data_IF_122031922977
#
_entry.id   IF_122031922977
#
_cell.length_a   1.000
_cell.length_b   1.000
_cell.length_c   1.000
_cell.angle_alpha   90.00
_cell.angle_beta   90.00
_cell.angle_gamma   90.00
#
_symmetry.space_group_name_H-M   'P 1'
#
loop_
_entity.id
_entity.type
_entity.pdbx_description
1 polymer ?
#
# COMPACT_ATOMS: atom_id res chain seq x y z
N UNK A 1 -48.21 -2.20 3.02
CA UNK A 1 -48.17 -3.45 2.06
C UNK A 1 -48.11 -3.34 0.54
N UNK A 2 -46.97 -3.73 -0.25
CA UNK A 2 -47.04 -2.82 -1.00
C UNK A 2 -47.90 -3.45 -2.43
N UNK A 3 -48.50 -2.51 -3.51
CA UNK A 3 -49.13 -2.32 -4.56
C UNK A 3 -47.73 -2.80 -5.60
N UNK A 4 -47.67 -3.65 -6.37
CA UNK A 4 -47.79 -4.19 -7.43
C UNK A 4 -48.42 -3.73 -8.54
N UNK A 5 -47.69 -2.69 -8.86
CA UNK A 5 -48.24 -1.90 -9.91
C UNK A 5 -47.66 -2.11 -11.07
N UNK A 6 -48.06 -3.14 -11.65
CA UNK A 6 -47.98 -3.40 -13.20
C UNK A 6 -46.99 -2.88 -13.97
N UNK A 7 -46.33 -3.15 -14.28
CA UNK A 7 -45.06 -2.37 -15.39
C UNK A 7 -45.22 -3.23 -16.62
N UNK A 8 -46.77 -2.82 -17.39
CA UNK A 8 -47.11 -3.29 -18.53
C UNK A 8 -47.23 -1.62 -19.23
N UNK A 9 -46.32 -1.24 -19.94
CA UNK A 9 -45.88 -0.14 -20.63
C UNK A 9 -45.19 -0.74 -22.18
N UNK A 10 -46.06 -0.19 -22.88
CA UNK A 10 -45.88 -0.84 -24.31
C UNK A 10 -44.77 -1.61 -24.54
N UNK A 11 -44.25 -2.70 -25.63
CA UNK A 11 -43.46 -3.16 -26.30
C UNK A 11 -42.55 -2.39 -26.91
N UNK A 12 -42.52 -1.14 -27.02
CA UNK A 12 -41.10 -0.28 -27.42
C UNK A 12 -40.87 0.19 -26.23
N UNK A 13 -41.02 0.38 -25.51
CA UNK A 13 -40.75 1.81 -24.11
C UNK A 13 -39.47 0.55 -23.51
N UNK A 14 -39.85 -0.85 -23.44
CA UNK A 14 -39.11 -2.04 -22.63
C UNK A 14 -37.79 -2.06 -23.51
N UNK A 15 -37.94 -2.09 -25.07
CA UNK A 15 -36.93 -1.74 -25.93
C UNK A 15 -35.92 -0.66 -25.64
N UNK A 16 -36.61 0.54 -25.57
CA UNK A 16 -35.71 1.66 -25.38
C UNK A 16 -34.88 1.48 -24.13
N UNK A 17 -35.38 1.50 -22.95
CA UNK A 17 -34.92 1.36 -21.92
C UNK A 17 -33.80 0.19 -21.89
N UNK A 18 -33.80 -0.54 -22.16
CA UNK A 18 -32.61 -2.22 -22.80
C UNK A 18 -31.72 -1.58 -23.70
N UNK A 19 -31.94 -0.64 -24.33
CA UNK A 19 -30.84 0.10 -25.25
C UNK A 19 -30.34 1.33 -24.64
N UNK A 20 -30.81 1.95 -23.99
CA UNK A 20 -30.57 3.20 -22.79
C UNK A 20 -29.38 2.54 -22.40
N UNK A 21 -29.88 1.19 -21.22
CA UNK A 21 -28.71 1.23 -20.52
C UNK A 21 -27.05 0.45 -21.16
N UNK A 22 -27.81 -0.25 -22.67
CA UNK A 22 -26.46 -0.72 -23.14
C UNK A 22 -25.62 0.42 -23.69
N UNK A 23 -26.54 1.64 -23.93
CA UNK A 23 -25.34 2.87 -24.44
C UNK A 23 -24.54 3.34 -22.93
N UNK A 24 -25.21 3.21 -22.03
CA UNK A 24 -24.55 3.72 -20.91
C UNK A 24 -23.65 2.63 -20.32
N UNK A 25 -23.78 1.14 -20.89
CA UNK A 25 -22.59 0.36 -20.03
C UNK A 25 -23.07 -0.27 -18.51
N UNK A 26 -24.44 0.34 -18.26
CA UNK A 26 -24.93 -0.48 -16.82
C UNK A 26 -25.51 -2.06 -16.82
N UNK A 27 -25.23 -2.43 -18.42
CA UNK A 27 -25.93 -3.68 -18.36
C UNK A 27 -25.29 -4.97 -18.13
N UNK A 28 -26.02 -6.00 -17.73
CA UNK A 28 -24.97 -7.18 -16.44
C UNK A 28 -24.76 -7.91 -18.44
N UNK A 29 -23.64 -8.33 -17.97
CA UNK A 29 -22.74 -9.30 -19.15
C UNK A 29 -23.83 -10.37 -19.62
N UNK A 30 -24.88 -10.75 -19.06
CA UNK A 30 -25.47 -11.92 -20.08
C UNK A 30 -26.82 -10.99 -21.13
N UNK A 31 -27.47 -10.31 -20.55
CA UNK A 31 -27.91 -9.03 -21.50
C UNK A 31 -27.65 -8.57 -22.59
N UNK A 32 -26.24 -8.00 -22.17
CA UNK A 32 -25.26 -7.43 -23.29
C UNK A 32 -25.36 -8.20 -24.67
N UNK A 33 -24.87 -9.50 -24.88
CA UNK A 33 -25.03 -10.47 -25.73
C UNK A 33 -26.63 -10.88 -26.12
N UNK A 34 -27.66 -10.89 -25.58
CA UNK A 34 -28.85 -10.74 -25.75
C UNK A 34 -29.20 -9.56 -26.83
N UNK A 35 -28.74 -8.43 -26.17
CA UNK A 35 -28.67 -7.34 -27.18
C UNK A 35 -28.21 -6.85 -28.33
N UNK A 36 -26.56 -7.20 -28.24
CA UNK A 36 -25.94 -7.58 -29.23
C UNK A 36 -26.17 -8.49 -30.54
N UNK A 37 -26.80 -9.55 -30.06
CA UNK A 37 -27.90 -10.38 -30.96
C UNK A 37 -28.78 -9.98 -31.77
N UNK A 38 -29.72 -9.16 -31.26
CA UNK A 38 -31.26 -8.35 -31.34
C UNK A 38 -30.76 -7.40 -32.31
N UNK A 39 -29.34 -6.89 -31.87
CA UNK A 39 -29.10 -5.64 -33.04
C UNK A 39 -28.90 -6.14 -34.29
N UNK A 40 -28.07 -7.52 -34.46
CA UNK A 40 -28.20 -7.83 -35.58
C UNK A 40 -29.18 -8.86 -36.53
N UNK A 41 -30.10 -9.11 -35.49
CA UNK A 41 -31.30 -9.71 -35.89
C UNK A 41 -32.25 -8.84 -36.65
N UNK A 42 -32.60 -7.83 -35.74
CA UNK A 42 -33.97 -6.89 -35.97
C UNK A 42 -33.44 -5.42 -36.27
N UNK A 43 -34.07 -5.25 -37.82
CA UNK A 43 -34.21 -3.86 -38.17
C UNK A 43 -34.74 -3.17 -37.18
N UNK A 44 -36.02 -3.08 -36.39
CA UNK A 44 -36.46 -2.00 -35.96
C UNK A 44 -35.59 -1.79 -34.37
N UNK A 45 -35.14 -2.53 -33.47
CA UNK A 45 -33.99 -2.75 -32.78
C UNK A 45 -32.68 -1.78 -33.29
N UNK A 46 -32.45 -1.58 -34.49
CA UNK A 46 -31.12 -1.46 -35.10
C UNK A 46 -31.38 0.08 -35.10
N UNK A 47 -32.97 0.53 -35.92
CA UNK A 47 -33.48 1.89 -36.15
C UNK A 47 -33.47 2.63 -35.10
N UNK A 48 -33.89 1.98 -33.79
CA UNK A 48 -34.01 2.22 -32.42
C UNK A 48 -32.69 3.00 -31.85
N UNK A 49 -32.24 1.69 -31.73
CA UNK A 49 -30.72 2.15 -31.73
C UNK A 49 -29.62 3.30 -32.12
N UNK A 50 -29.97 3.82 -33.55
CA UNK A 50 -29.61 4.35 -33.87
C UNK A 50 -29.62 5.91 -33.83
N UNK A 51 -30.76 6.01 -33.51
CA UNK A 51 -31.93 7.19 -32.97
C UNK A 51 -31.27 7.83 -31.66
N UNK A 52 -31.35 6.58 -30.56
CA UNK A 52 -30.57 7.21 -29.38
C UNK A 52 -29.34 7.13 -29.57
N UNK A 53 -28.52 6.91 -30.33
CA UNK A 53 -26.86 7.36 -30.41
C UNK A 53 -27.02 8.32 -30.86
N UNK A 54 -27.78 9.25 -31.62
CA UNK A 54 -28.19 10.60 -32.51
C UNK A 54 -28.11 10.93 -31.27
N UNK A 55 -29.15 11.36 -30.39
CA UNK A 55 -29.39 11.82 -29.25
C UNK A 55 -28.60 11.77 -28.12
N UNK A 56 -28.07 10.85 -27.86
CA UNK A 56 -26.28 10.73 -27.23
C UNK A 56 -25.50 11.60 -27.21
N UNK A 57 -25.04 11.56 -28.81
CA UNK A 57 -24.38 12.32 -29.64
C UNK A 57 -24.36 13.59 -29.24
N UNK A 58 -25.63 14.54 -29.82
CA UNK A 58 -26.04 15.30 -29.37
C UNK A 58 -26.10 16.32 -28.10
N UNK A 59 -26.14 15.08 -26.93
CA UNK A 59 -26.07 15.48 -25.45
C UNK A 59 -24.84 15.88 -25.43
N UNK A 60 -24.24 14.87 -26.03
CA UNK A 60 -22.28 15.08 -25.53
C UNK A 60 -21.56 16.24 -26.26
N UNK A 61 -22.54 16.76 -27.41
CA UNK A 61 -21.96 17.57 -27.73
C UNK A 61 -22.29 18.53 -27.82
N UNK A 62 -23.12 19.09 -26.79
CA UNK A 62 -24.19 20.18 -26.01
C UNK A 62 -22.49 20.69 -25.07
N UNK A 63 -22.89 21.64 -24.44
CA UNK A 63 -21.27 22.37 -24.09
C UNK A 63 -21.51 22.14 -22.33
N UNK A 64 -20.68 21.02 -22.03
CA UNK A 64 -20.53 20.68 -20.69
C UNK A 64 -20.76 22.08 -19.54
N UNK A 65 -21.82 22.09 -19.22
CA UNK A 65 -21.59 23.51 -18.16
C UNK A 65 -20.85 23.05 -16.92
N UNK A 66 -19.94 23.89 -17.01
CA UNK A 66 -18.96 23.46 -15.57
C UNK A 66 -19.98 23.21 -14.13
N UNK A 67 -19.81 22.27 -13.09
CA UNK A 67 -20.55 22.29 -12.59
C UNK A 67 -20.54 24.11 -11.36
N UNK A 68 -21.36 23.80 -10.62
CA UNK A 68 -21.17 25.31 -9.49
C UNK A 68 -19.68 25.09 -8.95
N UNK A 69 -19.26 26.24 -8.57
CA UNK A 69 -18.08 25.87 -7.84
C UNK A 69 -18.61 25.16 -6.59
N UNK A 70 -19.47 26.25 -5.93
CA UNK A 70 -20.22 25.29 -4.48
C UNK A 70 -20.40 23.77 -4.66
N UNK A 71 -20.76 23.37 -5.59
CA UNK A 71 -20.79 22.05 -6.01
C UNK A 71 -19.78 21.19 -5.85
N UNK A 72 -18.84 21.29 -6.45
CA UNK A 72 -17.88 20.73 -6.57
C UNK A 72 -16.79 20.76 -5.37
N UNK A 73 -16.86 21.90 -4.43
CA UNK A 73 -16.93 22.22 -2.98
C UNK A 73 -17.12 21.01 -2.38
N UNK A 74 -18.43 21.16 -2.36
CA UNK A 74 -19.84 19.96 -1.08
C UNK A 74 -19.49 19.21 -1.51
N UNK A 75 -19.33 18.58 -2.66
CA UNK A 75 -19.03 17.02 -3.19
C UNK A 75 -17.74 16.31 -2.49
N UNK A 76 -16.50 17.13 -2.94
CA UNK A 76 -15.10 16.86 -2.46
C UNK A 76 -15.15 17.09 -1.07
N UNK A 77 -15.88 18.07 -0.29
CA UNK A 77 -15.78 17.72 0.87
C UNK A 77 -16.45 16.54 1.78
N UNK A 78 -17.82 16.29 0.55
CA UNK A 78 -18.20 15.02 1.48
C UNK A 78 -17.38 13.81 0.95
N UNK A 79 -17.02 13.47 0.09
CA UNK A 79 -16.25 12.60 -0.24
C UNK A 79 -14.57 12.72 0.44
N UNK A 80 -14.27 13.74 1.09
CA UNK A 80 -12.93 13.90 1.66
C UNK A 80 -13.54 13.52 2.99
N UNK A 81 -14.10 13.68 3.27
CA UNK A 81 -14.93 13.53 5.07
C UNK A 81 -15.01 11.58 4.92
N UNK A 82 -15.55 11.14 3.75
CA UNK A 82 -16.06 9.81 3.71
C UNK A 82 -14.82 8.67 3.39
N UNK A 83 -13.71 9.40 2.63
CA UNK A 83 -12.22 8.41 2.85
C UNK A 83 -11.31 9.60 1.90
N UNK A 84 -10.10 10.19 2.82
CA UNK A 84 -9.34 9.99 1.86
C UNK A 84 -8.12 10.30 3.46
N UNK A 85 -7.82 9.34 4.07
CA UNK A 85 -7.07 9.43 4.76
C UNK A 85 -5.82 8.71 4.27
N UNK A 86 -4.44 9.69 4.16
CA UNK A 86 -3.39 8.95 3.74
C UNK A 86 -2.80 7.34 4.40
N UNK A 87 -3.21 6.71 3.76
CA UNK A 87 -3.16 5.37 3.87
C UNK A 87 -1.59 4.97 3.45
N UNK A 88 -0.83 5.24 4.59
CA UNK A 88 0.87 5.16 4.85
C UNK A 88 1.42 5.25 6.16
N UNK A 89 0.89 6.43 6.77
CA UNK A 89 1.72 6.60 8.19
C UNK A 89 1.71 6.27 9.47
N UNK A 90 0.24 5.16 9.46
CA UNK A 90 0.15 4.53 10.38
C UNK A 90 0.50 3.24 11.30
N UNK A 91 0.90 2.44 10.16
CA UNK A 91 1.24 0.86 10.31
C UNK A 91 2.17 0.68 10.98
N UNK A 92 3.60 1.19 11.46
CA UNK A 92 4.63 1.20 12.07
C UNK A 92 4.35 2.15 13.49
N UNK A 93 4.53 1.38 14.66
CA UNK A 93 4.52 1.92 15.75
C UNK A 93 5.83 1.69 16.47
N UNK A 94 5.94 3.61 16.51
CA UNK A 94 7.72 3.56 17.17
C UNK A 94 8.29 2.68 18.33
N UNK A 95 7.15 2.10 19.17
CA UNK A 95 6.91 2.15 20.22
C UNK A 95 7.83 0.44 20.18
N UNK A 96 7.55 -0.28 18.71
CA UNK A 96 7.97 -1.73 18.88
C UNK A 96 9.46 -1.18 17.89
N UNK A 97 9.72 -0.24 17.29
CA UNK A 97 11.15 0.12 17.12
C UNK A 97 12.16 0.37 18.08
N UNK A 98 11.64 0.93 18.93
CA UNK A 98 12.41 0.91 20.43
C UNK A 98 12.39 0.09 20.89
N UNK A 99 11.36 -0.60 21.36
CA UNK A 99 11.54 -2.29 21.87
C UNK A 99 12.75 -2.98 21.20
N UNK A 100 12.66 -3.01 20.07
CA UNK A 100 13.76 -3.93 19.37
C UNK A 100 15.28 -3.41 19.62
N UNK A 101 15.22 -1.88 19.08
CA UNK A 101 16.29 -1.33 19.80
C UNK A 101 17.00 -1.46 21.19
N UNK A 102 15.73 -1.75 22.10
CA UNK A 102 16.56 -2.03 23.31
C UNK A 102 16.86 -3.30 23.15
N UNK A 103 15.85 -4.34 23.00
CA UNK A 103 16.32 -5.69 23.13
C UNK A 103 18.57 -5.91 22.62
N UNK A 104 17.97 -5.03 21.56
CA UNK A 104 19.56 -5.55 21.03
C UNK A 104 20.60 -4.73 21.91
N UNK A 105 20.65 -3.54 22.03
CA UNK A 105 21.89 -3.26 23.16
C UNK A 105 21.66 -4.18 24.58
N UNK A 106 20.76 -4.68 25.13
CA UNK A 106 20.64 -5.51 26.02
C UNK A 106 21.42 -6.39 25.91
N UNK A 107 21.35 -6.85 24.51
CA UNK A 107 21.84 -8.40 24.09
C UNK A 107 23.89 -7.95 24.34
N UNK A 108 23.77 -7.05 23.33
CA UNK A 108 25.22 -6.63 22.76
C UNK A 108 25.73 -6.39 24.19
N UNK A 109 25.57 -5.91 25.03
CA UNK A 109 26.15 -5.60 26.87
C UNK A 109 26.22 -6.80 27.66
N UNK A 110 25.02 -7.74 27.28
CA UNK A 110 25.17 -9.26 28.33
C UNK A 110 26.22 -9.91 27.42
N UNK A 111 26.66 -9.56 26.28
CA UNK A 111 27.97 -10.05 25.17
C UNK A 111 29.01 -9.54 25.93
N UNK A 112 29.14 -7.90 26.07
CA UNK A 112 30.45 -7.82 26.75
C UNK A 112 30.59 -7.90 27.90
N UNK A 113 29.65 -8.16 29.06
CA UNK A 113 29.62 -8.52 29.97
C UNK A 113 30.25 -10.01 30.40
N UNK A 114 29.56 -10.89 29.29
CA UNK A 114 30.08 -12.03 29.35
C UNK A 114 31.34 -12.24 28.87
N UNK A 115 32.08 -11.70 27.70
CA UNK A 115 33.55 -11.44 26.93
C UNK A 115 34.34 -11.05 27.97
N UNK A 116 34.28 -9.74 29.18
CA UNK A 116 34.90 -9.35 29.75
C UNK A 116 35.64 -9.51 31.09
N UNK A 117 33.79 -10.78 31.50
CA UNK A 117 33.57 -11.43 33.05
C UNK A 117 34.35 -13.06 33.07
N UNK A 118 34.67 -13.06 31.51
CA UNK A 118 35.78 -13.96 31.62
C UNK A 118 37.43 -13.94 31.43
N UNK A 119 37.56 -12.33 31.56
CA UNK A 119 38.85 -11.63 31.36
C UNK A 119 39.40 -11.89 32.94
N UNK A 120 40.29 -12.47 32.67
CA UNK A 120 41.19 -12.35 34.10
C UNK A 120 41.84 -11.67 34.12
N UNK A 121 41.47 -9.78 35.07
CA UNK A 121 42.20 -8.91 35.07
C UNK A 121 43.26 -9.26 36.28
N UNK A 122 44.32 -9.78 35.65
CA UNK A 122 45.58 -9.81 36.67
C UNK A 122 46.08 -8.29 36.65
N UNK A 123 45.98 -7.49 37.87
CA UNK A 123 46.68 -6.39 37.96
C UNK A 123 48.12 -6.27 38.87
N UNK A 124 49.08 -6.26 37.49
CA UNK A 124 50.36 -6.44 37.23
C UNK A 124 51.00 -5.53 36.44
N UNK A 125 51.62 -4.53 37.02
CA UNK A 125 53.04 -3.85 36.13
C UNK A 125 53.45 -4.45 35.08
N UNK A 126 52.78 -4.56 33.77
CA UNK A 126 53.77 -3.92 32.25
C UNK A 126 53.05 -4.54 31.66
N UNK A 127 52.39 -3.58 30.48
CA UNK A 127 52.58 -3.67 28.90
C UNK A 127 51.74 -5.24 28.95
N UNK A 128 51.20 -5.69 29.40
CA UNK A 128 50.49 -7.31 29.08
C UNK A 128 49.00 -7.11 28.02
N UNK A 129 48.72 -5.65 27.83
CA UNK A 129 47.19 -5.74 26.95
C UNK A 129 47.97 -6.65 25.58
N UNK A 130 49.04 -6.86 24.86
CA UNK A 130 49.15 -7.28 23.65
C UNK A 130 49.53 -8.75 23.61
N UNK A 131 49.82 -8.95 24.92
CA UNK A 131 50.10 -10.44 25.39
C UNK A 131 48.85 -11.61 25.74
N UNK A 132 47.98 -11.08 26.08
CA UNK A 132 46.88 -11.50 26.63
C UNK A 132 46.06 -11.29 25.31
N UNK A 133 45.44 -10.36 24.57
CA UNK A 133 44.83 -10.66 23.34
C UNK A 133 44.90 -11.41 22.62
N UNK A 134 46.48 -12.66 22.49
CA UNK A 134 46.35 -13.71 22.13
C UNK A 134 45.83 -14.86 22.42
N UNK A 135 45.66 -14.65 24.09
CA UNK A 135 44.56 -16.13 25.04
C UNK A 135 43.42 -15.80 25.31
N UNK A 136 42.95 -14.38 23.90
CA UNK A 136 41.41 -15.00 23.83
C UNK A 136 41.13 -15.53 22.82
N UNK A 137 40.82 -16.80 22.90
CA UNK A 137 40.34 -17.96 22.04
C UNK A 137 39.32 -17.78 20.80
N UNK A 138 39.68 -16.79 20.19
CA UNK A 138 38.67 -16.13 19.19
C UNK A 138 38.40 -17.75 18.08
N UNK A 139 39.35 -18.64 18.24
CA UNK A 139 39.02 -19.71 17.24
C UNK A 139 37.74 -20.33 17.43
N UNK A 140 37.46 -20.34 19.22
CA UNK A 140 36.42 -21.51 19.67
C UNK A 140 34.83 -20.56 19.41
N UNK A 141 35.22 -19.30 19.75
CA UNK A 141 33.88 -18.21 18.92
C UNK A 141 33.60 -18.17 17.92
N UNK A 142 34.31 -18.46 16.45
CA UNK A 142 34.27 -18.17 15.28
C UNK A 142 33.65 -19.82 14.87
N UNK A 143 34.30 -21.20 15.67
CA UNK A 143 34.33 -22.22 15.11
C UNK A 143 33.06 -22.64 15.10
N UNK A 144 32.34 -22.16 16.21
CA UNK A 144 30.84 -22.32 16.24
C UNK A 144 29.68 -21.93 15.62
N UNK A 145 29.33 -22.61 14.18
CA UNK A 145 28.18 -22.79 13.92
C UNK A 145 27.35 -21.26 14.40
N UNK A 146 26.69 -21.53 15.30
CA UNK A 146 25.70 -21.03 16.02
C UNK A 146 26.32 -19.85 16.26
N UNK A 147 27.56 -19.16 16.51
CA UNK A 147 27.89 -17.88 17.18
C UNK A 147 28.48 -17.43 16.13
N UNK A 148 28.93 -17.87 14.72
CA UNK A 148 29.32 -17.45 13.59
C UNK A 148 27.58 -16.83 12.89
N UNK A 149 26.79 -16.89 12.86
CA UNK A 149 25.50 -17.23 12.48
C UNK A 149 24.87 -16.18 13.02
N UNK A 150 24.82 -16.16 14.58
CA UNK A 150 24.48 -15.01 15.44
C UNK A 150 25.43 -13.43 14.92
N UNK A 151 26.56 -13.77 14.34
CA UNK A 151 27.40 -12.80 14.26
C UNK A 151 27.26 -12.04 12.90
N UNK A 152 26.93 -12.89 11.98
CA UNK A 152 26.23 -12.50 10.80
C UNK A 152 25.60 -11.27 10.68
N UNK A 153 24.26 -12.29 10.99
CA UNK A 153 23.03 -11.25 11.62
C UNK A 153 23.17 -10.14 12.22
N UNK A 154 23.82 -10.05 13.55
CA UNK A 154 24.26 -9.02 13.88
C UNK A 154 24.83 -7.88 12.85
N UNK A 155 26.15 -8.18 12.25
CA UNK A 155 26.64 -7.15 11.14
C UNK A 155 26.03 -7.03 9.93
N UNK A 156 24.85 -7.91 9.92
CA UNK A 156 23.62 -7.47 8.93
C UNK A 156 23.01 -5.89 8.61
N UNK A 157 22.23 -6.70 10.37
CA UNK A 157 21.80 -6.06 11.16
C UNK A 157 22.51 -4.24 11.64
N UNK A 158 23.52 -4.80 11.93
CA UNK A 158 24.58 -3.32 11.96
C UNK A 158 24.22 -2.56 10.94
N UNK A 159 24.59 -3.03 9.69
CA UNK A 159 24.46 -2.53 8.15
C UNK A 159 23.48 -1.81 8.13
N UNK A 160 22.54 -2.61 8.30
CA UNK A 160 21.02 -2.27 8.00
C UNK A 160 20.60 -1.17 8.40
N UNK A 161 20.94 -1.14 9.89
CA UNK A 161 20.63 0.12 10.72
C UNK A 161 21.34 1.51 10.00
N UNK A 162 22.47 1.20 9.99
CA UNK A 162 23.22 2.05 9.65
C UNK A 162 23.32 2.83 8.35
N UNK A 163 23.01 2.40 7.47
CA UNK A 163 22.62 1.96 6.12
C UNK A 163 20.96 3.40 6.16
N UNK A 164 20.65 2.57 6.87
CA UNK A 164 18.91 3.51 7.70
C UNK A 164 18.98 4.88 8.18
N UNK A 165 20.31 4.54 9.18
CA UNK A 165 20.60 5.84 9.74
C UNK A 165 21.01 7.28 8.91
N UNK A 166 22.23 6.57 8.03
CA UNK A 166 22.62 7.74 6.47
C UNK A 166 21.32 8.25 5.99
N UNK A 167 20.84 7.36 5.41
CA UNK A 167 19.40 7.45 4.69
C UNK A 167 18.46 8.65 5.15
N UNK A 168 18.47 8.31 6.45
CA UNK A 168 17.16 9.32 7.19
C UNK A 168 17.94 10.74 6.90
N UNK A 169 19.52 10.47 7.34
CA UNK A 169 20.20 11.94 7.51
C UNK A 169 20.28 12.46 5.98
N UNK A 170 20.32 11.94 4.66
CA UNK A 170 20.50 12.44 3.59
C UNK A 170 19.75 13.24 3.16
N UNK A 171 18.31 12.40 3.40
CA UNK A 171 16.99 13.38 3.58
C UNK A 171 16.54 14.49 3.91
N UNK A 172 17.28 14.23 5.30
CA UNK A 172 17.18 15.51 6.23
C UNK A 172 17.79 17.03 5.39
N UNK A 173 18.93 16.47 5.08
CA UNK A 173 19.82 17.82 4.42
C UNK A 173 19.45 17.94 2.93
N UNK A 174 18.67 17.56 2.36
CA UNK A 174 17.93 17.90 0.81
C UNK A 174 16.80 18.49 1.36
N UNK A 175 16.56 18.11 2.12
CA UNK A 175 15.03 19.72 2.76
C UNK A 175 15.44 20.82 2.88
N UNK A 176 16.62 20.67 3.77
CA UNK A 176 16.97 22.44 3.82
C UNK A 176 18.21 22.96 3.07
N UNK A 177 18.38 22.68 1.93
CA UNK A 177 19.17 23.16 0.51
C UNK A 177 17.70 23.50 -0.26
#
# INVERSE_FOLDING_TARGET
>A
MTDNNSYTSSGNEGMEYRLWNFIDGSVKIDEKTVIEKLLQTDASWKAKYNELLQVNDLLKSSELEAPSMRFSKNVMEEISKLHIAPATKNYINNKIIWGIGFFFIALLIGLLVYGFGQMEWTSGSESSISKNINKIDFSKFFNNSFVNAFMMINVILGLFLLDNYLNIKRKAFRKEA
#
